data_IF_204977621035
#
_entry.id   IF_204977621035
#
_cell.length_a   1.000
_cell.length_b   1.000
_cell.length_c   1.000
_cell.angle_alpha   90.00
_cell.angle_beta   90.00
_cell.angle_gamma   90.00
#
_symmetry.space_group_name_H-M   'P 1'
#
loop_
_entity.id
_entity.type
_entity.pdbx_description
1 polymer ?
#
# COMPACT_ATOMS: atom_id res chain seq x y z
N UNK A 1 33.89 5.68 -19.70
CA UNK A 1 32.90 5.64 -19.90
C UNK A 1 32.53 4.37 -19.18
N UNK A 2 32.26 4.40 -17.96
CA UNK A 2 31.78 3.43 -16.91
C UNK A 2 30.45 3.97 -16.80
N UNK A 3 29.54 3.38 -17.83
CA UNK A 3 28.15 4.10 -17.29
C UNK A 3 27.57 3.37 -15.94
N UNK A 4 27.63 3.97 -14.63
CA UNK A 4 26.67 3.35 -13.76
C UNK A 4 25.44 3.13 -13.89
N UNK A 5 25.36 1.49 -13.96
CA UNK A 5 23.71 1.28 -14.26
C UNK A 5 22.97 1.70 -12.65
N UNK A 6 22.41 2.93 -12.40
CA UNK A 6 21.65 3.06 -11.91
C UNK A 6 20.07 2.00 -11.78
N UNK A 7 20.64 0.97 -10.63
CA UNK A 7 19.21 0.22 -10.37
C UNK A 7 18.29 1.21 -10.06
N UNK A 8 17.03 1.61 -11.05
CA UNK A 8 15.66 2.09 -10.61
C UNK A 8 15.17 1.08 -9.74
N UNK A 9 15.15 1.01 -8.14
CA UNK A 9 14.51 0.29 -7.36
C UNK A 9 12.92 1.40 -7.05
N UNK A 10 12.00 0.86 -7.51
CA UNK A 10 10.51 1.37 -7.04
C UNK A 10 10.74 2.11 -5.56
N UNK A 11 10.37 3.37 -5.61
CA UNK A 11 10.48 3.20 -4.26
C UNK A 11 9.41 3.22 -3.17
N UNK A 12 9.72 3.00 -1.74
CA UNK A 12 8.73 2.60 -0.79
C UNK A 12 7.60 3.04 -0.87
N UNK A 13 6.92 4.49 -1.04
CA UNK A 13 5.69 4.65 -1.37
C UNK A 13 5.22 3.85 -1.74
N UNK A 14 5.61 3.36 -4.07
CA UNK A 14 4.98 2.89 -4.84
C UNK A 14 4.90 1.38 -4.41
N UNK A 15 5.93 0.64 -3.80
CA UNK A 15 6.20 -0.47 -3.32
C UNK A 15 4.91 -0.70 -2.19
N UNK A 16 4.30 -0.01 -1.44
CA UNK A 16 3.32 0.10 -0.14
C UNK A 16 1.81 0.21 -1.23
N UNK A 17 1.78 1.25 -2.03
CA UNK A 17 0.68 1.53 -2.97
C UNK A 17 0.70 0.28 -3.59
N UNK A 18 1.48 -0.40 -3.93
CA UNK A 18 1.11 -1.71 -4.71
C UNK A 18 0.67 -2.47 -3.94
N UNK A 19 0.87 -2.90 -2.54
CA UNK A 19 0.52 -3.74 -1.44
C UNK A 19 -0.80 -3.82 -0.97
N UNK A 20 -1.05 -2.59 -0.76
CA UNK A 20 -2.74 -1.99 -0.41
C UNK A 20 -3.53 -2.34 -1.64
N UNK A 21 -3.07 -2.52 -2.71
CA UNK A 21 -3.92 -2.34 -4.02
C UNK A 21 -3.75 -4.16 -3.94
N UNK A 22 -2.92 -4.65 -4.03
CA UNK A 22 -2.98 -6.10 -3.90
C UNK A 22 -3.71 -6.99 -2.85
N UNK A 23 -4.04 -6.21 -1.36
CA UNK A 23 -4.31 -6.73 -0.12
C UNK A 23 -6.04 -6.57 -0.62
N UNK A 24 -6.56 -5.31 -1.15
CA UNK A 24 -7.82 -5.11 -1.56
C UNK A 24 -7.98 -5.71 -2.51
N UNK A 25 -7.47 -6.03 -3.82
CA UNK A 25 -7.98 -6.61 -4.76
C UNK A 25 -8.22 -8.47 -4.23
N UNK A 26 -7.29 -9.31 -3.59
CA UNK A 26 -7.15 -10.38 -2.49
C UNK A 26 -8.42 -10.81 -1.97
N UNK A 27 -9.16 -9.64 -1.97
CA UNK A 27 -10.40 -9.46 -0.71
C UNK A 27 -11.61 -9.02 -1.89
N UNK A 28 -11.10 -8.86 -3.11
CA UNK A 28 -12.28 -8.56 -4.10
C UNK A 28 -13.01 -7.52 -3.74
N UNK A 29 -12.48 -6.37 -3.00
CA UNK A 29 -12.87 -5.20 -2.88
C UNK A 29 -12.62 -3.86 -3.74
N UNK A 30 -14.00 -3.12 -3.45
CA UNK A 30 -13.81 -1.93 -4.33
C UNK A 30 -12.57 -0.65 -3.62
N UNK A 31 -11.81 0.39 -4.17
CA UNK A 31 -11.38 1.45 -3.31
C UNK A 31 -12.28 1.66 -2.16
N UNK A 32 -13.98 1.80 -2.63
CA UNK A 32 -14.96 2.72 -1.41
C UNK A 32 -14.94 1.33 -0.55
N UNK A 33 -15.41 0.14 -0.64
CA UNK A 33 -15.34 -0.33 1.01
C UNK A 33 -14.14 -1.15 1.37
N UNK A 34 -12.85 -1.07 0.46
CA UNK A 34 -12.11 -1.08 1.50
C UNK A 34 -11.74 0.08 2.00
N UNK A 35 -12.08 1.13 2.03
CA UNK A 35 -12.04 2.31 2.56
C UNK A 35 -12.77 2.42 3.71
N UNK A 36 -13.93 1.84 3.59
CA UNK A 36 -15.04 1.61 4.64
C UNK A 36 -14.55 1.10 5.53
N UNK A 37 -14.01 -0.40 5.25
CA UNK A 37 -12.95 -1.75 5.91
C UNK A 37 -12.06 -1.28 6.92
N UNK A 38 -11.13 -0.29 6.22
CA UNK A 38 -10.06 0.66 7.03
C UNK A 38 -10.15 1.77 7.94
N UNK A 39 -10.94 2.27 7.30
CA UNK A 39 -11.59 3.59 8.48
C UNK A 39 -11.38 4.84 7.51
N UNK A 40 -11.18 4.60 5.85
CA UNK A 40 -10.80 6.24 5.12
C UNK A 40 -11.36 6.01 4.00
N UNK A 41 -11.84 7.25 3.53
CA UNK A 41 -12.30 7.46 2.65
C UNK A 41 -11.91 7.16 1.03
N UNK A 42 -12.52 6.64 0.09
CA UNK A 42 -11.99 6.17 -0.85
C UNK A 42 -10.99 7.12 -2.04
N UNK A 43 -11.15 8.63 -1.68
CA UNK A 43 -9.82 9.09 -2.29
C UNK A 43 -8.96 9.05 -2.26
N UNK A 44 -8.46 8.69 0.15
CA UNK A 44 -7.00 8.59 0.05
C UNK A 44 -6.68 7.34 -0.30
N UNK A 45 -7.57 6.30 -0.25
CA UNK A 45 -7.21 4.68 -0.90
C UNK A 45 -6.66 4.70 -2.30
N UNK A 46 -7.00 5.85 -2.98
CA UNK A 46 -6.72 5.70 -4.49
C UNK A 46 -5.13 5.86 -4.04
N UNK A 47 -5.15 7.58 -3.46
CA UNK A 47 -3.91 8.95 -3.69
C UNK A 47 -3.08 7.43 -3.09
N UNK A 48 -3.03 6.73 -1.74
CA UNK A 48 -1.90 5.73 -1.86
C UNK A 48 -1.43 4.80 -2.80
N UNK A 49 -2.65 3.86 -3.19
CA UNK A 49 -2.44 2.92 -4.41
C UNK A 49 -1.18 3.66 -5.35
N UNK A 50 -1.38 4.98 -5.80
CA UNK A 50 -1.03 5.79 -6.61
C UNK A 50 0.22 6.01 -6.10
N UNK A 51 0.50 6.05 -5.24
CA UNK A 51 1.50 6.90 -4.34
C UNK A 51 1.79 8.72 -4.52
N UNK A 52 0.22 8.48 -4.49
CA UNK A 52 0.71 10.31 -4.87
C UNK A 52 0.12 10.68 -3.13
N UNK A 53 -0.08 9.96 -1.94
CA UNK A 53 -0.27 10.50 -0.85
C UNK A 53 1.10 9.66 -0.14
N UNK A 54 1.72 10.62 1.03
CA UNK A 54 2.71 9.74 2.19
C UNK A 54 1.29 9.03 3.40
N UNK A 55 1.81 7.79 3.57
CA UNK A 55 0.59 7.40 4.79
C UNK A 55 1.41 7.38 6.00
N UNK A 56 0.62 8.14 7.10
CA UNK A 56 0.99 8.71 8.77
C UNK A 56 1.28 6.92 8.95
N UNK A 57 1.87 6.81 9.97
CA UNK A 57 2.31 6.01 10.81
C UNK A 57 0.97 5.53 11.74
N UNK A 58 0.27 6.69 11.81
CA UNK A 58 -1.54 6.16 12.52
C UNK A 58 -2.25 5.65 11.68
N UNK A 59 -1.69 6.47 10.17
CA UNK A 59 -3.12 5.29 9.22
C UNK A 59 -2.33 4.06 8.67
N UNK A 60 -1.75 3.55 8.97
CA UNK A 60 -0.56 2.36 8.70
C UNK A 60 -1.01 1.43 9.95
N UNK A 61 -1.09 1.54 11.32
CA UNK A 61 -1.68 0.65 12.61
C UNK A 61 -3.02 1.28 12.27
N UNK A 62 -3.72 1.72 11.61
CA UNK A 62 -5.26 1.59 11.47
C UNK A 62 -5.38 0.88 10.85
N UNK A 63 -5.01 0.98 9.54
CA UNK A 63 -5.23 -0.30 8.47
C UNK A 63 -4.33 -1.67 9.06
N UNK A 64 -3.76 -1.94 10.02
CA UNK A 64 -2.97 -3.31 10.61
C UNK A 64 -4.00 -3.94 11.40
N UNK A 65 -4.81 -2.95 12.32
CA UNK A 65 -6.09 -3.18 13.15
C UNK A 65 -6.96 -3.42 12.65
N UNK A 66 -7.68 -2.80 11.30
CA UNK A 66 -8.58 -2.95 10.46
C UNK A 66 -8.88 -4.96 10.08
N UNK A 67 -7.72 -5.06 9.00
CA UNK A 67 -6.79 -6.18 8.84
C UNK A 67 -6.89 -7.09 8.97
N UNK A 68 -6.23 -7.21 10.52
CA UNK A 68 -6.31 -7.90 11.54
C UNK A 68 -4.34 -8.73 11.48
N UNK A 69 -3.39 -7.90 10.59
CA UNK A 69 -2.40 -8.37 10.60
C UNK A 69 -1.56 -7.26 11.27
N UNK A 70 -0.05 -8.27 11.29
CA UNK A 70 0.65 -7.50 11.24
C UNK A 70 1.55 -6.09 10.57
N UNK A 71 2.12 -5.22 11.23
CA UNK A 71 3.20 -4.16 10.33
C UNK A 71 3.72 -5.37 9.06
N UNK A 72 4.63 -5.86 9.79
CA UNK A 72 5.55 -7.08 8.62
C UNK A 72 4.82 -7.29 7.59
N UNK A 73 3.85 -8.18 7.89
CA UNK A 73 2.88 -8.77 6.54
C UNK A 73 2.76 -7.26 5.96
N UNK A 74 1.81 -6.41 6.44
CA UNK A 74 1.60 -5.44 5.37
C UNK A 74 2.88 -4.87 4.65
N UNK A 75 4.15 -4.75 5.35
CA UNK A 75 5.06 -4.48 4.92
C UNK A 75 6.08 -5.37 3.79
N UNK A 76 5.16 -6.63 3.79
CA UNK A 76 6.14 -7.70 2.83
C UNK A 76 5.96 -7.75 1.75
N UNK A 77 6.84 -7.46 0.73
CA UNK A 77 6.90 -7.21 -0.38
C UNK A 77 7.22 -8.24 -1.57
N UNK A 78 7.72 -9.42 -1.17
CA UNK A 78 8.06 -10.40 -1.20
C UNK A 78 7.12 -11.17 -2.53
N UNK A 79 6.04 -10.96 -2.24
CA UNK A 79 4.78 -11.44 -3.46
C UNK A 79 4.13 -10.22 -4.18
N UNK A 80 4.61 -9.27 -4.83
CA UNK A 80 3.96 -8.19 -5.26
C UNK A 80 4.12 -8.99 -6.61
N UNK A 81 2.86 -8.96 -7.54
CA UNK A 81 2.49 -9.24 -8.73
C UNK A 81 2.69 -8.21 -9.60
#
# INVERSE_FOLDING_TARGET
MEQTEQIYSPSLEVLFGKRIQQIRKEMNLSQKEFGELVGFHRTYIGQIERAEKCVSIKAIEQICKSLNISVQELFDFSNLK
#
